data_IF_216372801585
#
_entry.id   IF_216372801585
#
_cell.length_a   1.000
_cell.length_b   1.000
_cell.length_c   1.000
_cell.angle_alpha   90.00
_cell.angle_beta   90.00
_cell.angle_gamma   90.00
#
_symmetry.space_group_name_H-M   'P 1'
#
loop_
_entity.id
_entity.type
_entity.pdbx_description
1 polymer ?
#
# COMPACT_ATOMS: atom_id res chain seq x y z
N UNK A 1 24.92 18.09 -20.02
CA UNK A 1 24.65 16.90 -19.83
C UNK A 1 24.51 16.92 -17.97
N UNK A 2 25.17 17.19 -17.47
CA UNK A 2 25.20 16.78 -16.24
C UNK A 2 23.98 17.99 -15.55
N UNK A 3 23.82 18.86 -15.86
CA UNK A 3 22.90 20.02 -15.06
C UNK A 3 21.20 19.55 -15.59
N UNK A 4 21.37 18.64 -16.79
CA UNK A 4 20.15 17.87 -17.78
C UNK A 4 19.62 17.18 -16.57
N UNK A 5 20.83 16.41 -16.15
CA UNK A 5 20.64 15.06 -15.52
C UNK A 5 20.04 15.17 -13.99
N UNK A 6 20.86 16.68 -13.48
CA UNK A 6 20.35 16.60 -12.25
C UNK A 6 18.79 17.41 -12.29
N UNK A 7 18.04 18.41 -13.24
CA UNK A 7 16.76 18.49 -13.32
C UNK A 7 15.89 17.23 -13.55
N UNK A 8 16.30 16.51 -14.33
CA UNK A 8 15.26 15.14 -14.48
C UNK A 8 15.08 14.56 -13.12
N UNK A 9 16.67 14.05 -12.87
CA UNK A 9 16.34 13.71 -11.35
C UNK A 9 15.46 14.30 -10.14
N UNK A 10 15.74 15.84 -9.63
CA UNK A 10 14.99 16.33 -9.31
C UNK A 10 13.16 15.86 -9.55
N UNK A 11 13.12 16.45 -10.74
CA UNK A 11 11.43 15.74 -11.19
C UNK A 11 11.15 14.36 -11.03
N UNK A 12 12.18 13.66 -10.60
CA UNK A 12 11.47 12.02 -10.88
C UNK A 12 11.00 12.28 -9.26
N UNK A 13 12.41 12.80 -8.24
CA UNK A 13 11.92 12.69 -6.83
C UNK A 13 11.01 13.25 -5.93
N UNK A 14 10.69 14.86 -6.77
CA UNK A 14 9.59 15.04 -6.43
C UNK A 14 8.33 14.69 -6.79
N UNK A 15 8.05 13.67 -7.90
CA UNK A 15 7.02 13.21 -8.60
C UNK A 15 7.02 11.92 -7.75
N UNK A 16 8.13 11.23 -7.16
CA UNK A 16 7.79 9.68 -6.39
C UNK A 16 7.16 10.62 -4.72
N UNK A 17 7.69 11.16 -4.21
CA UNK A 17 7.25 11.92 -3.15
C UNK A 17 5.75 12.18 -3.42
N UNK A 18 5.42 13.01 -3.81
CA UNK A 18 3.85 13.44 -4.59
C UNK A 18 3.31 11.91 -4.36
N UNK A 19 3.36 10.89 -5.35
CA UNK A 19 2.56 10.11 -5.46
C UNK A 19 2.94 9.04 -3.90
N UNK A 20 3.80 8.39 -2.86
CA UNK A 20 3.82 8.48 -2.15
C UNK A 20 2.53 9.09 -1.03
N UNK A 21 2.96 10.56 -0.68
CA UNK A 21 1.85 10.99 0.06
C UNK A 21 0.26 10.61 -0.42
N UNK A 22 0.39 10.61 -1.61
CA UNK A 22 -1.25 10.35 -2.28
C UNK A 22 -1.94 8.64 -2.02
N UNK A 23 -0.90 8.35 -2.11
CA UNK A 23 -1.16 6.52 -2.02
C UNK A 23 -1.47 6.53 -0.94
N UNK A 24 -0.37 7.44 0.56
CA UNK A 24 -0.67 7.40 2.06
C UNK A 24 -2.01 7.89 2.49
N UNK A 25 -2.54 9.08 1.37
CA UNK A 25 -3.69 9.58 1.43
C UNK A 25 -4.73 8.33 1.25
N UNK A 26 -4.98 7.91 0.12
CA UNK A 26 -5.75 6.52 0.02
C UNK A 26 -5.79 5.43 1.30
N UNK A 27 -4.95 5.45 1.94
CA UNK A 27 -4.42 3.90 2.79
C UNK A 27 -5.34 4.26 3.97
N UNK A 28 -5.14 5.60 4.49
CA UNK A 28 -5.57 6.07 5.72
C UNK A 28 -7.36 5.96 5.37
N UNK A 29 -7.47 6.51 4.18
CA UNK A 29 -9.19 6.34 3.67
C UNK A 29 -9.76 4.97 3.90
N UNK A 30 -9.02 4.49 3.75
CA UNK A 30 -9.10 2.74 3.69
C UNK A 30 -9.16 2.47 5.13
N UNK A 31 -8.36 2.53 5.60
CA UNK A 31 -8.37 2.23 7.42
C UNK A 31 -9.39 2.71 7.66
N UNK A 32 -10.29 3.89 7.81
CA UNK A 32 -11.02 4.65 8.24
C UNK A 32 -12.73 3.75 7.49
N UNK A 33 -12.61 3.03 6.53
CA UNK A 33 -13.61 2.39 5.61
C UNK A 33 -13.78 1.36 6.14
N UNK A 34 -12.91 0.47 6.79
CA UNK A 34 -12.63 -0.93 7.40
C UNK A 34 -12.94 -0.42 8.88
N UNK A 35 -12.47 0.81 9.59
CA UNK A 35 -12.77 0.22 11.01
C UNK A 35 -14.30 0.88 11.25
N UNK A 36 -14.77 2.49 10.34
CA UNK A 36 -15.53 2.62 11.12
C UNK A 36 -16.66 2.22 10.28
N UNK A 37 -16.99 2.54 8.52
CA UNK A 37 -18.21 1.90 7.67
C UNK A 37 -18.31 0.98 7.02
N UNK A 38 -17.40 0.04 7.37
CA UNK A 38 -17.69 -1.58 6.52
C UNK A 38 -17.94 -1.72 5.29
N UNK A 39 -17.31 -0.27 4.90
CA UNK A 39 -17.98 -0.23 3.17
C UNK A 39 -17.16 -0.61 2.37
N UNK A 40 -17.31 -1.49 2.09
CA UNK A 40 -16.91 -2.64 0.61
C UNK A 40 -16.77 -1.84 -0.59
N UNK A 41 -17.75 -1.08 -0.91
CA UNK A 41 -17.98 -0.29 -2.30
C UNK A 41 -16.22 0.71 -1.90
N UNK A 42 -16.81 1.43 -0.89
CA UNK A 42 -15.91 2.80 -1.23
C UNK A 42 -13.81 2.00 -1.17
N UNK A 43 -13.65 0.64 -0.20
CA UNK A 43 -12.92 0.09 -0.23
C UNK A 43 -12.54 -0.43 -1.50
N UNK A 44 -13.35 -1.35 -2.91
CA UNK A 44 -12.87 -1.45 -4.18
C UNK A 44 -12.62 -0.06 -4.64
N UNK A 45 -13.38 0.74 -4.28
CA UNK A 45 -13.13 2.23 -5.40
C UNK A 45 -11.56 2.44 -4.64
N UNK A 46 -11.27 2.66 -3.47
CA UNK A 46 -9.96 3.07 -3.15
C UNK A 46 -9.18 2.27 -3.64
N UNK A 47 -9.37 0.92 -3.89
CA UNK A 47 -8.35 -0.28 -4.64
C UNK A 47 -8.26 0.24 -6.30
N UNK A 48 -9.26 0.34 -6.43
CA UNK A 48 -9.36 0.97 -8.01
C UNK A 48 -8.39 2.39 -8.53
N UNK A 49 -8.00 3.32 -7.58
CA UNK A 49 -7.90 4.29 -7.64
C UNK A 49 -6.68 4.30 -7.19
N UNK A 50 -6.01 3.49 -6.63
CA UNK A 50 -4.61 3.16 -6.25
C UNK A 50 -3.90 2.52 -7.43
N UNK A 51 -4.12 1.87 -8.22
CA UNK A 51 -3.65 1.46 -9.28
C UNK A 51 -3.11 2.23 -10.34
N UNK A 52 -3.67 3.41 -10.57
CA UNK A 52 -2.95 4.19 -11.86
C UNK A 52 -1.58 4.59 -10.93
N UNK A 53 -1.84 4.61 -9.91
CA UNK A 53 -0.44 5.58 -8.80
C UNK A 53 0.49 4.83 -9.06
N UNK A 54 0.39 3.25 -8.77
CA UNK A 54 1.12 2.00 -8.76
C UNK A 54 1.97 2.53 -9.82
N UNK A 55 1.22 2.23 -11.22
CA UNK A 55 1.72 1.77 -12.75
C UNK A 55 2.78 3.30 -12.63
N UNK A 56 2.18 4.54 -12.31
CA UNK A 56 3.29 5.23 -12.35
C UNK A 56 4.10 5.72 -11.40
N UNK A 57 4.30 4.88 -10.29
CA UNK A 57 5.85 4.17 -9.50
C UNK A 57 6.75 3.31 -10.48
N UNK A 58 6.40 2.77 -11.09
CA UNK A 58 6.67 1.47 -11.76
C UNK A 58 7.37 2.53 -13.23
N UNK A 59 6.65 3.36 -13.68
CA UNK A 59 6.99 4.47 -15.09
C UNK A 59 7.98 5.15 -14.46
N UNK A 60 8.01 5.72 -12.96
CA UNK A 60 9.43 6.56 -12.43
C UNK A 60 10.36 5.12 -12.17
N UNK A 61 10.41 4.33 -11.87
CA UNK A 61 11.53 3.14 -11.52
C UNK A 61 12.39 3.33 -12.97
N UNK A 62 11.82 3.04 -14.07
CA UNK A 62 12.21 2.74 -15.30
C UNK A 62 12.53 3.64 -16.19
N UNK A 63 11.77 5.40 -15.78
CA UNK A 63 12.43 6.68 -15.97
C UNK A 63 14.02 6.90 -15.14
N UNK A 64 14.25 6.01 -14.21
CA UNK A 64 15.60 6.43 -13.30
C UNK A 64 16.37 5.44 -13.82
N UNK A 65 15.69 4.30 -14.24
CA UNK A 65 16.94 3.40 -14.95
C UNK A 65 17.69 3.86 -15.96
N UNK A 66 16.56 4.37 -16.83
CA UNK A 66 17.27 5.63 -18.55
C UNK A 66 18.19 6.09 -18.05
N UNK A 67 17.75 7.02 -17.13
CA UNK A 67 18.67 8.05 -16.19
C UNK A 67 20.06 7.77 -16.40
N UNK A 68 20.27 6.51 -15.47
CA UNK A 68 21.34 5.81 -14.92
C UNK A 68 22.18 5.39 -16.19
N UNK A 69 21.48 4.69 -17.25
CA UNK A 69 22.23 4.13 -18.24
C UNK A 69 22.75 5.39 -19.22
N UNK A 70 22.34 6.65 -19.35
CA UNK A 70 22.62 7.28 -20.23
C UNK A 70 23.98 8.05 -19.33
N UNK A 71 24.04 7.77 -17.63
CA UNK A 71 24.99 8.41 -17.21
C UNK A 71 26.36 7.23 -17.01
N UNK A 72 26.44 5.90 -17.83
CA UNK A 72 27.16 4.90 -17.66
C UNK A 72 26.93 4.14 -15.91
N UNK A 73 26.01 4.81 -15.65
CA UNK A 73 25.49 3.87 -14.30
C UNK A 73 25.50 2.53 -14.29
N UNK A 74 26.11 1.58 -13.93
CA UNK A 74 25.07 -0.03 -13.89
C UNK A 74 24.45 -0.89 -13.32
N UNK A 75 24.30 0.11 -11.73
CA UNK A 75 24.04 -0.08 -10.60
C UNK A 75 22.29 -0.40 -10.78
N UNK A 76 21.77 -1.42 -9.89
CA UNK A 76 20.06 -1.03 -9.67
C UNK A 76 19.26 0.11 -9.22
N UNK A 77 18.43 0.47 -9.89
CA UNK A 77 18.09 1.27 -9.09
C UNK A 77 17.58 0.93 -7.34
N UNK A 78 17.46 1.94 -6.65
CA UNK A 78 17.12 1.67 -5.43
C UNK A 78 17.78 1.26 -4.23
N UNK A 79 19.65 1.15 -5.19
CA UNK A 79 20.30 0.16 -4.14
C UNK A 79 21.20 1.40 -3.22
N UNK A 80 22.21 1.62 -2.17
CA UNK A 80 22.78 2.21 -1.31
C UNK A 80 24.00 2.92 -2.02
N UNK A 81 24.03 1.95 -2.79
CA UNK A 81 25.42 2.02 -3.69
C UNK A 81 25.21 2.69 -5.24
N UNK A 82 24.09 2.42 -5.24
CA UNK A 82 23.34 3.57 -6.69
C UNK A 82 23.65 4.61 -6.28
N UNK A 83 22.89 5.18 -4.71
CA UNK A 83 22.85 6.42 -4.51
C UNK A 83 24.19 7.12 -4.56
N UNK A 84 25.11 6.32 -3.89
CA UNK A 84 26.35 7.01 -3.44
C UNK A 84 26.83 7.34 -4.52
N UNK A 85 26.85 6.47 -5.74
CA UNK A 85 27.85 6.74 -6.83
C UNK A 85 26.87 7.69 -7.80
N UNK A 86 25.66 7.75 -7.79
CA UNK A 86 24.84 8.80 -8.40
C UNK A 86 25.29 10.19 -7.69
N UNK A 87 25.26 10.37 -6.58
CA UNK A 87 25.06 11.83 -5.81
C UNK A 87 26.63 12.42 -6.27
N UNK A 88 27.72 11.08 -6.19
CA UNK A 88 29.48 12.17 -6.66
C UNK A 88 29.61 12.56 -8.31
N UNK A 89 28.42 12.00 -9.19
CA UNK A 89 28.27 12.95 -10.30
C UNK A 89 28.05 14.53 -10.47
N UNK A 90 27.78 14.58 -9.22
CA UNK A 90 26.71 15.88 -8.64
C UNK A 90 27.85 17.15 -8.11
N UNK A 91 27.77 18.56 -8.41
CA UNK A 91 28.71 18.84 -6.88
C UNK A 91 27.70 19.29 -5.86
N UNK A 92 28.56 19.50 -4.49
CA UNK A 92 28.25 19.53 -3.69
C UNK A 92 26.85 19.72 -3.03
N UNK A 93 26.99 20.82 -3.48
CA UNK A 93 24.78 21.71 -3.10
C UNK A 93 24.34 21.13 -3.70
N UNK A 94 24.11 20.42 -4.81
CA UNK A 94 23.12 19.57 -5.54
C UNK A 94 23.33 17.96 -5.12
N UNK A 95 24.16 17.87 -4.86
CA UNK A 95 24.50 16.49 -3.50
C UNK A 95 23.31 16.46 -2.78
N UNK A 96 24.07 17.22 -1.98
CA UNK A 96 23.08 17.72 -0.87
C UNK A 96 21.74 17.73 -0.67
N UNK A 97 21.30 18.29 -1.29
CA UNK A 97 19.78 18.33 -1.91
C UNK A 97 19.56 17.09 -2.26
N UNK A 98 19.78 16.67 -3.52
CA UNK A 98 19.42 15.28 -4.04
C UNK A 98 19.29 14.42 -2.46
N UNK A 99 19.93 14.51 -1.96
CA UNK A 99 20.37 13.47 -0.69
C UNK A 99 19.42 13.29 0.22
N UNK A 100 18.99 14.85 0.84
CA UNK A 100 18.15 15.07 1.55
C UNK A 100 16.82 14.61 0.82
N UNK A 101 16.42 15.24 -0.41
CA UNK A 101 15.23 14.65 -1.20
C UNK A 101 14.80 13.00 -1.20
N UNK A 102 15.91 12.33 -1.31
CA UNK A 102 15.92 10.67 -1.26
C UNK A 102 15.91 10.12 0.29
N UNK A 103 16.25 10.87 1.20
CA UNK A 103 16.04 10.60 2.89
C UNK A 103 14.86 10.82 3.20
N UNK A 104 13.85 12.08 2.38
CA UNK A 104 12.30 12.37 2.80
C UNK A 104 11.86 11.20 1.71
N UNK A 105 12.34 10.94 0.62
CA UNK A 105 11.26 9.84 -0.21
C UNK A 105 11.52 8.66 0.37
N UNK A 106 12.24 8.19 0.80
CA UNK A 106 12.36 6.72 1.58
C UNK A 106 11.63 6.94 3.09
N UNK A 107 12.08 8.11 3.55
CA UNK A 107 10.43 8.07 5.29
C UNK A 107 9.20 8.36 4.79
N UNK A 108 8.75 8.93 3.61
CA UNK A 108 7.52 8.61 2.61
C UNK A 108 6.99 7.10 2.07
N UNK A 109 7.85 6.45 2.02
CA UNK A 109 7.57 4.98 1.36
C UNK A 109 7.96 4.32 2.45
N UNK A 110 8.63 4.38 3.68
CA UNK A 110 8.61 3.59 4.95
C UNK A 110 7.38 3.89 5.67
N UNK A 111 6.94 4.87 5.67
CA UNK A 111 5.56 4.99 6.18
C UNK A 111 4.41 4.83 5.43
N UNK A 112 4.44 4.52 4.06
CA UNK A 112 3.02 3.98 3.18
C UNK A 112 3.23 2.66 3.39
N UNK A 113 4.36 2.04 3.22
CA UNK A 113 4.31 0.18 3.66
C UNK A 113 3.79 -0.09 5.09
N UNK A 114 4.29 1.07 6.21
CA UNK A 114 3.58 0.40 7.31
C UNK A 114 2.45 0.76 7.58
N UNK A 115 1.82 1.58 7.01
CA UNK A 115 -0.31 2.07 6.89
C UNK A 115 -0.22 1.01 6.13
N UNK A 116 0.60 0.28 4.71
CA UNK A 116 -0.75 -0.70 3.93
C UNK A 116 -0.59 -1.81 4.95
N UNK A 117 0.44 -1.97 5.92
CA UNK A 117 0.64 -3.18 6.40
C UNK A 117 -0.51 -2.90 7.67
N UNK A 118 -0.69 -2.12 8.36
CA UNK A 118 -2.11 -2.17 9.09
C UNK A 118 -3.15 -2.08 8.73
N UNK A 119 -3.47 -1.73 7.33
CA UNK A 119 -4.87 -1.63 6.66
C UNK A 119 -4.85 -3.00 6.52
N UNK A 120 -4.17 -3.76 5.95
CA UNK A 120 -4.36 -5.78 5.81
C UNK A 120 -4.27 -6.26 7.35
N UNK A 121 -4.00 -5.97 7.96
CA UNK A 121 -4.09 -6.43 9.24
C UNK A 121 -5.43 -6.25 9.76
N UNK A 122 -5.69 -5.00 9.59
CA UNK A 122 -7.33 -4.78 10.20
C UNK A 122 -8.49 -5.48 9.19
N UNK A 123 -7.97 -5.71 7.72
CA UNK A 123 -9.28 -6.18 6.80
C UNK A 123 -8.76 -7.92 7.55
N UNK A 124 -8.16 -8.39 7.19
CA UNK A 124 -8.19 -9.72 8.13
C UNK A 124 -8.15 -10.30 8.61
N UNK A 125 -8.44 -9.81 10.39
CA UNK A 125 -9.23 -9.32 11.71
C UNK A 125 -10.80 -9.30 11.10
N UNK A 126 -11.23 -8.20 10.45
CA UNK A 126 -12.74 -8.13 9.93
C UNK A 126 -13.37 -9.42 9.20
N UNK A 127 -12.35 -10.10 7.84
CA UNK A 127 -12.93 -11.10 7.18
C UNK A 127 -12.57 -12.48 8.62
N UNK A 128 -11.76 -12.67 9.71
CA UNK A 128 -11.93 -13.63 10.37
C UNK A 128 -12.98 -13.76 10.93
N UNK A 129 -13.52 -12.41 11.92
CA UNK A 129 -14.88 -12.39 12.57
C UNK A 129 -16.11 -12.45 11.76
N UNK A 130 -16.16 -12.13 10.15
CA UNK A 130 -17.38 -12.46 10.05
C UNK A 130 -17.24 -14.08 9.43
N UNK A 131 -15.97 -14.64 9.60
CA UNK A 131 -15.94 -16.24 9.03
C UNK A 131 -16.92 -16.71 10.16
N UNK A 132 -16.27 -16.07 11.89
CA UNK A 132 -16.76 -16.76 13.42
C UNK A 132 -18.02 -16.48 13.11
N UNK A 133 -18.68 -15.57 12.63
CA UNK A 133 -20.14 -14.86 12.69
C UNK A 133 -20.92 -16.05 11.66
N UNK A 134 -20.60 -16.17 11.03
CA UNK A 134 -20.99 -17.39 9.94
C UNK A 134 -21.11 -18.37 10.30
N UNK A 135 -19.88 -19.19 11.12
CA UNK A 135 -20.33 -20.18 11.70
C UNK A 135 -20.87 -20.42 12.93
N UNK A 136 -20.60 -19.42 13.71
CA UNK A 136 -21.73 -19.86 15.13
C UNK A 136 -23.01 -19.76 14.34
N UNK A 137 -23.51 -18.98 13.59
CA UNK A 137 -24.74 -18.57 13.03
C UNK A 137 -24.99 -20.16 12.66
N UNK A 138 -24.17 -20.87 11.90
CA UNK A 138 -24.58 -22.19 10.95
C UNK A 138 -24.95 -23.36 12.06
N UNK A 139 -24.16 -22.95 13.53
CA UNK A 139 -23.69 -23.60 14.53
C UNK A 139 -25.82 -23.89 14.78
N UNK A 140 -26.11 -22.35 15.24
CA UNK A 140 -27.12 -21.99 15.91
C UNK A 140 -27.94 -22.71 15.25
N UNK A 141 -28.45 -22.19 14.15
CA UNK A 141 -29.50 -23.05 12.77
C UNK A 141 -29.35 -24.47 13.30
N UNK A 142 -27.95 -25.08 12.90
CA UNK A 142 -28.06 -26.59 13.58
C UNK A 142 -29.05 -27.08 14.76
N UNK A 143 -28.35 -26.00 15.67
CA UNK A 143 -29.17 -26.55 17.27
C UNK A 143 -30.40 -26.17 17.18
N UNK A 144 -31.09 -25.23 16.29
CA UNK A 144 -32.13 -24.86 16.77
C UNK A 144 -32.93 -26.10 15.71
N UNK A 145 -32.93 -26.37 14.59
CA UNK A 145 -32.93 -27.25 13.59
C UNK A 145 -33.35 -28.74 14.33
N UNK A 146 -32.45 -28.76 15.22
CA UNK A 146 -32.31 -30.52 16.44
C UNK A 146 -33.61 -29.56 17.23
N UNK A 147 -33.03 -28.59 17.90
CA UNK A 147 -34.50 -28.67 19.19
C UNK A 147 -35.94 -28.52 18.32
N UNK A 148 -35.92 -28.11 17.34
CA UNK A 148 -37.72 -27.96 17.06
C UNK A 148 -37.88 -29.26 16.07
N UNK A 149 -36.88 -30.11 15.89
CA UNK A 149 -37.08 -31.78 15.75
C UNK A 149 -37.52 -33.03 17.04
N UNK A 150 -36.97 -32.23 18.04
CA UNK A 150 -36.49 -33.13 19.53
C UNK A 150 -37.95 -32.25 20.27
N UNK A 151 -38.45 -31.32 20.36
CA UNK A 151 -39.63 -30.73 21.10
C UNK A 151 -40.92 -30.70 20.47
N UNK A 152 -41.03 -31.50 19.35
CA UNK A 152 -42.65 -32.00 18.44
C UNK A 152 -42.83 -33.72 18.45
N UNK A 153 -41.89 -33.67 19.32
CA UNK A 153 -42.05 -35.28 19.45
C UNK A 153 -42.33 -35.60 21.23
N UNK A 154 -43.03 -34.73 21.94
CA UNK A 154 -43.79 -35.16 23.26
C UNK A 154 -44.93 -33.93 23.25
N UNK A 155 -45.88 -34.39 22.37
CA UNK A 155 -47.38 -34.19 22.46
C UNK A 155 -48.36 -35.56 21.67
N UNK A 156 -48.21 -36.59 22.01
CA UNK A 156 -48.92 -37.07 21.90
C UNK A 156 -49.01 -39.03 22.65
N UNK A 157 -49.39 -38.74 23.71
CA UNK A 157 -49.59 -39.76 25.01
C UNK A 157 -50.14 -39.03 26.09
N UNK A 158 -51.24 -38.85 25.98
CA UNK A 158 -52.59 -38.83 27.29
C UNK A 158 -53.81 -38.84 26.88
#
# INVERSE_FOLDING_TARGET
MRDDSFIKAKGYLLQEQSLYKALRTMVSRELEAIVLNCDMEELLALIEAKVPLIAQLESLAEAWQNLLSELDIRETYGTAVFWQKFLTLFPPDQADFLSQRLLENRAAAENLMEAEGKAESELRKHVDHLREKMRSMSRGRKAFITYTKMGGAQCDEL
#
